data_IF_745843612827
#
_entry.id   IF_745843612827
#
_cell.length_a   1.000
_cell.length_b   1.000
_cell.length_c   1.000
_cell.angle_alpha   90.00
_cell.angle_beta   90.00
_cell.angle_gamma   90.00
#
_symmetry.space_group_name_H-M   'P 1'
#
loop_
_entity.id
_entity.type
_entity.pdbx_description
1 polymer ?
#
# COMPACT_ATOMS: atom_id res chain seq x y z
N UNK A 1 7.71 13.42 -5.02
CA UNK A 1 7.86 11.92 -5.39
C UNK A 1 9.26 11.24 -4.57
N UNK A 2 10.15 11.76 -4.85
CA UNK A 2 11.49 10.51 -4.80
C UNK A 2 11.94 10.89 -3.42
N UNK A 3 11.55 11.98 -2.33
CA UNK A 3 11.94 12.00 -1.03
C UNK A 3 11.14 11.02 -0.29
N UNK A 4 10.01 11.02 -0.80
CA UNK A 4 8.81 10.18 -0.06
C UNK A 4 8.97 8.80 -0.29
N UNK A 5 10.00 8.19 -1.48
CA UNK A 5 10.42 6.61 -1.19
C UNK A 5 11.59 6.66 -0.60
N UNK A 6 12.36 7.79 -0.66
CA UNK A 6 13.63 7.45 0.01
C UNK A 6 13.29 7.45 1.75
N UNK A 7 12.26 7.89 2.02
CA UNK A 7 11.57 7.95 3.41
C UNK A 7 11.04 6.98 3.83
N UNK A 8 10.49 6.58 2.87
CA UNK A 8 10.12 5.19 3.26
C UNK A 8 11.13 3.86 3.46
N UNK A 9 12.03 3.71 2.45
CA UNK A 9 13.40 3.50 2.62
C UNK A 9 14.45 3.18 4.00
N UNK A 10 14.22 4.46 3.96
CA UNK A 10 15.18 5.24 5.57
C UNK A 10 14.17 4.42 6.81
N UNK A 11 12.59 4.24 6.48
CA UNK A 11 11.90 4.08 7.92
C UNK A 11 12.43 2.64 8.08
N UNK A 12 11.89 1.85 6.75
CA UNK A 12 12.49 0.48 6.63
C UNK A 12 13.80 0.07 7.31
N UNK A 13 14.83 0.73 6.65
CA UNK A 13 16.23 0.31 7.62
C UNK A 13 16.06 0.63 9.22
N UNK A 14 15.17 0.91 9.76
CA UNK A 14 15.39 1.15 11.24
C UNK A 14 16.15 2.82 11.02
N UNK A 15 15.45 3.85 10.74
CA UNK A 15 15.97 5.34 10.57
C UNK A 15 17.37 5.18 10.41
N UNK A 16 18.45 4.30 9.52
CA UNK A 16 19.38 4.39 9.25
C UNK A 16 19.88 4.55 7.78
N UNK A 17 20.86 5.72 7.67
CA UNK A 17 20.64 6.23 6.81
C UNK A 17 21.34 5.31 5.50
N UNK A 18 23.13 4.91 5.97
CA UNK A 18 23.84 4.36 5.15
C UNK A 18 22.91 2.93 4.89
N UNK A 19 21.95 2.51 5.00
CA UNK A 19 21.45 1.17 5.26
C UNK A 19 20.27 1.48 3.68
N UNK A 20 19.69 2.60 3.92
CA UNK A 20 18.83 2.97 3.17
C UNK A 20 19.69 3.57 1.59
N UNK A 21 20.68 3.97 2.16
CA UNK A 21 21.29 4.60 0.94
C UNK A 21 21.72 3.00 -0.10
N UNK A 22 22.43 2.44 0.79
CA UNK A 22 22.99 0.82 0.34
C UNK A 22 21.43 0.07 -0.59
N UNK A 23 20.36 0.04 -0.21
CA UNK A 23 19.48 -0.51 -0.32
C UNK A 23 18.49 0.23 -1.61
N UNK A 24 19.04 1.33 -1.89
CA UNK A 24 18.91 2.15 -2.77
C UNK A 24 19.67 2.16 -4.27
N UNK A 25 20.67 1.80 -4.08
CA UNK A 25 22.10 1.75 -4.56
C UNK A 25 22.47 3.21 -4.64
N UNK A 26 21.84 3.68 -3.78
CA UNK A 26 22.71 5.58 -3.51
C UNK A 26 23.99 5.54 -3.25
N UNK A 27 25.13 6.59 -3.46
CA UNK A 27 25.62 7.08 -2.95
C UNK A 27 25.89 8.15 -2.09
N UNK A 28 25.36 8.20 -1.00
CA UNK A 28 25.40 9.81 -0.06
C UNK A 28 24.19 10.67 -0.56
N UNK A 29 23.22 10.71 -1.71
CA UNK A 29 22.33 11.85 -1.88
C UNK A 29 20.96 11.42 -1.87
N UNK A 30 20.62 10.35 -0.49
CA UNK A 30 19.25 10.44 -0.70
C UNK A 30 18.23 11.81 -0.66
N UNK A 31 17.47 12.25 -1.01
CA UNK A 31 16.35 12.85 -1.46
C UNK A 31 16.49 13.99 -2.88
N UNK A 32 17.67 13.43 -3.85
CA UNK A 32 18.34 14.20 -4.91
C UNK A 32 17.10 14.14 -5.98
N UNK A 33 16.27 13.23 -6.02
CA UNK A 33 15.37 13.31 -7.41
C UNK A 33 15.36 12.43 -7.86
N UNK A 34 14.52 12.00 -8.53
CA UNK A 34 13.74 10.31 -9.25
C UNK A 34 15.07 10.35 -10.22
N UNK A 35 15.04 11.10 -11.37
CA UNK A 35 16.45 11.29 -12.07
C UNK A 35 17.95 10.82 -11.75
N UNK A 36 18.11 11.44 -10.41
CA UNK A 36 19.16 10.48 -10.20
C UNK A 36 19.30 9.24 -8.95
N UNK A 37 17.96 9.08 -8.67
CA UNK A 37 17.72 7.12 -7.88
C UNK A 37 17.96 6.36 -9.24
N UNK A 38 17.53 6.87 -10.67
CA UNK A 38 17.49 6.04 -12.17
C UNK A 38 18.86 5.63 -11.85
N UNK A 39 19.56 6.87 -12.05
CA UNK A 39 20.99 6.36 -12.34
C UNK A 39 21.89 5.75 -11.83
N UNK A 40 21.24 6.02 -10.29
CA UNK A 40 21.77 4.75 -9.46
C UNK A 40 21.25 3.59 -9.88
N UNK A 41 20.26 3.09 -9.33
CA UNK A 41 20.10 1.29 -9.90
C UNK A 41 20.06 1.31 -11.48
N UNK A 42 20.62 1.89 -12.44
CA UNK A 42 21.14 1.86 -13.42
C UNK A 42 22.65 1.67 -13.55
N UNK A 43 23.17 1.86 -12.86
CA UNK A 43 24.71 2.26 -12.62
C UNK A 43 24.96 0.61 -11.74
N UNK A 44 24.25 0.80 -10.77
CA UNK A 44 24.23 -0.80 -10.39
C UNK A 44 23.94 -2.00 -10.84
N UNK A 45 23.34 -2.31 -11.80
CA UNK A 45 22.72 -2.87 -13.26
C UNK A 45 21.24 -3.44 -12.29
N UNK A 46 20.78 -2.83 -11.46
CA UNK A 46 19.45 -3.22 -10.81
C UNK A 46 18.56 -2.41 -11.59
N UNK A 47 18.34 -2.31 -12.96
CA UNK A 47 17.05 -1.56 -13.55
C UNK A 47 16.57 -2.20 -14.55
N UNK A 48 15.26 -2.95 -14.90
CA UNK A 48 14.90 -3.14 -15.74
C UNK A 48 13.29 -2.98 -16.07
N UNK A 49 12.73 -3.59 -16.87
CA UNK A 49 11.14 -3.51 -17.08
C UNK A 49 10.54 -4.24 -16.67
N UNK A 50 11.31 -5.22 -15.87
CA UNK A 50 9.80 -6.75 -15.13
C UNK A 50 9.59 -5.86 -13.66
N UNK A 51 8.49 -5.54 -13.32
CA UNK A 51 8.04 -5.05 -12.24
C UNK A 51 8.09 -6.31 -11.10
N UNK A 52 8.62 -5.97 -9.67
CA UNK A 52 8.29 -6.52 -8.65
C UNK A 52 7.61 -5.68 -7.51
N UNK A 53 7.08 -6.16 -6.56
CA UNK A 53 6.44 -5.76 -5.53
C UNK A 53 7.53 -5.15 -4.46
N UNK A 54 7.78 -4.04 -4.17
CA UNK A 54 8.61 -3.77 -3.59
C UNK A 54 9.79 -2.73 -4.79
N UNK A 55 9.83 -2.77 -5.73
CA UNK A 55 10.66 -1.97 -6.63
C UNK A 55 10.49 -0.45 -6.42
N UNK A 56 11.09 0.34 -6.67
CA UNK A 56 10.81 1.71 -7.32
C UNK A 56 10.90 1.80 -8.88
N UNK A 57 9.26 2.57 -9.07
CA UNK A 57 8.83 2.66 -10.74
C UNK A 57 9.10 4.28 -10.62
N UNK A 58 9.53 4.22 -11.79
CA UNK A 58 9.90 5.97 -12.79
C UNK A 58 9.23 5.69 -13.80
N UNK A 59 8.85 7.13 -13.83
CA UNK A 59 7.99 7.46 -14.71
C UNK A 59 8.75 8.97 -15.22
N UNK A 60 8.36 8.77 -16.57
CA UNK A 60 7.75 10.07 -17.49
C UNK A 60 6.83 10.70 -17.82
N UNK A 61 6.18 11.69 -17.47
CA UNK A 61 5.01 11.83 -18.02
C UNK A 61 5.54 12.51 -19.02
N UNK A 62 5.97 13.74 -19.11
CA UNK A 62 6.64 14.98 -19.71
C UNK A 62 7.72 14.36 -21.45
N UNK A 63 6.81 13.50 -21.80
CA UNK A 63 7.58 12.61 -22.86
C UNK A 63 8.62 13.50 -24.49
N UNK A 64 7.89 14.77 -24.14
CA UNK A 64 8.59 16.06 -24.98
C UNK A 64 10.05 16.33 -24.37
N UNK A 65 9.73 16.87 -23.08
CA UNK A 65 11.37 17.15 -21.68
C UNK A 65 12.72 16.23 -22.24
N UNK A 66 13.45 16.61 -22.73
CA UNK A 66 14.83 15.83 -23.17
C UNK A 66 15.61 15.98 -21.87
N UNK A 67 15.12 17.24 -20.75
CA UNK A 67 15.96 17.52 -19.80
C UNK A 67 15.84 16.63 -18.90
N UNK A 68 14.75 15.68 -18.55
CA UNK A 68 14.54 14.95 -17.41
C UNK A 68 14.74 13.11 -18.14
N UNK A 69 15.31 12.10 -17.36
CA UNK A 69 15.17 10.95 -17.73
C UNK A 69 13.71 10.47 -17.04
N UNK A 70 13.58 11.02 -16.00
CA UNK A 70 12.95 10.24 -14.91
C UNK A 70 11.92 12.15 -14.15
N UNK A 71 10.67 12.16 -14.17
CA UNK A 71 9.68 12.99 -13.88
C UNK A 71 9.28 12.78 -12.38
N UNK A 72 8.75 11.95 -12.40
CA UNK A 72 8.20 10.94 -11.06
C UNK A 72 8.36 9.47 -11.09
N UNK A 73 7.75 9.29 -9.53
CA UNK A 73 8.95 8.08 -8.45
C UNK A 73 7.54 7.65 -7.38
N UNK A 74 7.51 6.31 -7.51
CA UNK A 74 6.59 5.75 -6.38
C UNK A 74 7.48 4.31 -5.84
N UNK A 75 6.56 3.64 -5.04
CA UNK A 75 7.06 2.03 -5.00
C UNK A 75 5.85 1.41 -5.40
N UNK A 76 6.27 0.27 -5.89
CA UNK A 76 5.67 -0.88 -6.50
C UNK A 76 4.92 -1.88 -4.89
N UNK A 77 3.77 -2.01 -5.34
CA UNK A 77 2.95 -2.22 -3.60
C UNK A 77 1.91 -3.80 -4.81
N UNK A 78 1.83 -3.81 -5.73
CA UNK A 78 1.14 -4.80 -6.16
C UNK A 78 1.14 -5.36 -7.66
N UNK A 79 1.54 -6.35 -8.06
CA UNK A 79 1.44 -6.84 -9.54
C UNK A 79 0.72 -7.57 -10.69
N UNK A 80 0.11 -7.94 -10.91
CA UNK A 80 -0.52 -8.27 -12.27
C UNK A 80 -0.43 -8.83 -13.45
N UNK A 81 -0.48 -9.41 -14.16
CA UNK A 81 -0.34 -9.58 -15.60
C UNK A 81 -0.66 -8.58 -16.44
N UNK A 82 -1.54 -7.41 -16.26
CA UNK A 82 -1.80 -6.48 -16.74
C UNK A 82 -1.41 -4.91 -16.19
N UNK A 83 -1.80 -5.19 -14.84
CA UNK A 83 -1.40 -4.36 -13.98
C UNK A 83 -0.35 -3.69 -13.17
N UNK A 84 0.59 -2.78 -12.66
CA UNK A 84 1.16 -2.26 -11.71
C UNK A 84 0.55 -1.22 -10.55
N UNK A 85 -0.11 -1.46 -9.39
CA UNK A 85 0.07 -0.82 -8.72
C UNK A 85 0.81 0.06 -7.90
N UNK A 86 0.54 1.25 -7.41
CA UNK A 86 1.81 1.52 -6.34
C UNK A 86 1.33 3.08 -5.31
N UNK A 87 2.17 2.92 -4.67
CA UNK A 87 2.28 4.56 -3.89
C UNK A 87 2.98 5.40 -3.95
N UNK A 88 2.50 6.67 -4.30
CA UNK A 88 3.14 7.42 -4.86
C UNK A 88 3.28 8.46 -3.74
N UNK A 89 4.13 9.46 -3.11
CA UNK A 89 4.33 10.66 -2.61
C UNK A 89 4.51 11.89 -3.38
N UNK A 90 3.85 13.18 -3.21
CA UNK A 90 3.55 14.16 -3.98
C UNK A 90 2.71 14.28 -5.11
N UNK A 91 1.53 13.36 -5.36
CA UNK A 91 1.00 12.72 -6.32
C UNK A 91 -0.35 13.84 -6.34
N UNK A 92 -0.15 14.98 -6.84
CA UNK A 92 -1.38 16.07 -6.67
C UNK A 92 -1.12 16.63 -4.87
N UNK A 93 0.13 16.56 -4.52
CA UNK A 93 0.19 17.21 -3.36
C UNK A 93 -0.03 15.94 -2.44
N UNK A 94 -0.17 15.19 -2.75
CA UNK A 94 -1.43 13.78 -1.58
C UNK A 94 0.22 12.33 -2.18
N UNK A 95 0.10 11.93 -0.87
CA UNK A 95 0.07 10.42 -0.70
C UNK A 95 -0.82 9.54 -1.46
N UNK A 96 -0.92 8.58 -2.60
CA UNK A 96 -1.85 8.40 -3.46
C UNK A 96 -1.29 6.66 -3.76
N UNK A 97 -2.57 5.82 -3.54
CA UNK A 97 -2.55 4.52 -4.44
C UNK A 97 -2.94 4.86 -6.04
N UNK A 98 -1.71 4.16 -6.97
CA UNK A 98 -2.86 4.41 -8.29
C UNK A 98 -2.25 2.80 -8.41
N UNK A 99 -3.11 3.04 -10.00
CA UNK A 99 -2.85 1.54 -10.81
C UNK A 99 -2.62 2.02 -12.35
N UNK A 100 -1.83 1.61 -12.90
CA UNK A 100 -1.06 1.47 -14.10
C UNK A 100 -0.91 0.59 -14.85
N UNK A 101 -1.10 0.49 -16.40
CA UNK A 101 -1.07 -0.66 -17.68
C UNK A 101 0.23 -0.93 -17.34
N UNK A 102 0.80 -2.21 -17.30
CA UNK A 102 2.31 -2.74 -17.77
C UNK A 102 2.49 -1.95 -18.63
N UNK A 103 2.22 -1.72 -19.86
CA UNK A 103 2.54 -1.37 -21.37
C UNK A 103 2.05 0.07 -21.69
N UNK A 104 1.68 1.10 -20.09
CA UNK A 104 1.73 2.69 -20.14
C UNK A 104 2.88 2.84 -20.62
N UNK A 105 3.62 3.88 -21.57
CA UNK A 105 4.16 4.31 -22.72
C UNK A 105 5.07 5.48 -21.31
N UNK A 106 4.46 6.09 -20.29
CA UNK A 106 4.90 7.18 -18.89
C UNK A 106 6.38 6.21 -18.08
N UNK A 107 5.64 4.87 -18.29
CA UNK A 107 6.91 4.04 -17.50
C UNK A 107 8.10 3.92 -18.12
N UNK A 108 8.98 4.35 -17.49
CA UNK A 108 10.78 4.77 -17.77
C UNK A 108 11.07 3.10 -17.44
N UNK A 109 10.37 2.21 -16.18
CA UNK A 109 10.90 1.25 -16.17
C UNK A 109 11.05 1.01 -14.24
N UNK A 110 11.72 0.07 -13.84
CA UNK A 110 11.95 -0.44 -12.40
C UNK A 110 13.55 -0.56 -11.83
N UNK A 111 13.41 -0.12 -11.06
CA UNK A 111 14.60 0.01 -9.50
C UNK A 111 14.73 -0.91 -8.73
N UNK A 112 15.24 -2.14 -8.70
CA UNK A 112 15.38 -3.33 -7.88
C UNK A 112 16.16 -2.98 -6.65
N UNK A 113 15.80 -2.40 -5.28
CA UNK A 113 16.53 -2.28 -3.96
C UNK A 113 17.21 -3.88 -3.75
N UNK A 114 18.04 -3.12 -3.02
CA UNK A 114 19.09 -4.65 -2.26
C UNK A 114 18.49 -5.49 -1.39
N UNK A 115 17.58 -5.64 -1.39
CA UNK A 115 16.86 -6.53 -0.19
C UNK A 115 17.54 -7.26 0.57
N UNK A 116 18.87 -7.96 -0.92
CA UNK A 116 19.37 -9.59 -0.58
C UNK A 116 20.59 -9.25 0.78
N UNK A 117 20.62 -8.40 1.21
CA UNK A 117 21.84 -8.07 2.20
C UNK A 117 21.33 -7.25 3.34
N UNK A 118 21.28 -8.53 4.81
CA UNK A 118 21.01 -8.13 5.70
C UNK A 118 19.48 -7.72 5.94
N UNK A 119 19.16 -6.68 5.37
CA UNK A 119 17.55 -6.50 5.36
C UNK A 119 16.53 -7.47 5.46
N UNK A 120 16.99 -8.59 4.85
CA UNK A 120 15.99 -9.68 4.35
C UNK A 120 15.58 -10.54 5.80
N UNK A 121 16.20 -10.12 7.14
CA UNK A 121 15.94 -10.71 7.98
C UNK A 121 14.87 -10.41 8.65
N UNK A 122 14.16 -9.75 7.93
CA UNK A 122 12.70 -8.98 8.36
C UNK A 122 11.33 -8.58 7.28
N UNK A 123 12.02 -8.67 5.66
CA UNK A 123 11.37 -9.00 4.84
C UNK A 123 10.51 -10.19 4.38
N UNK A 124 9.15 -10.25 4.77
CA UNK A 124 8.72 -11.49 4.14
C UNK A 124 9.16 -11.87 3.08
N UNK A 125 9.35 -13.08 3.10
CA UNK A 125 9.57 -14.42 2.29
C UNK A 125 8.90 -14.08 1.50
N UNK A 126 8.92 -14.39 -0.21
CA UNK A 126 8.22 -14.88 -1.43
C UNK A 126 7.11 -16.00 -0.58
N UNK A 127 6.12 -15.57 0.50
CA UNK A 127 4.89 -16.38 0.41
C UNK A 127 4.46 -16.43 -0.56
N UNK A 128 4.42 -17.65 -1.31
CA UNK A 128 3.19 -18.40 -2.00
C UNK A 128 1.69 -17.91 -1.09
N UNK A 129 0.89 -17.20 -1.19
CA UNK A 129 -0.36 -17.06 -0.19
C UNK A 129 -0.26 -17.72 1.06
N UNK A 130 0.36 -18.16 2.21
CA UNK A 130 0.46 -18.36 3.09
C UNK A 130 -0.77 -17.29 3.67
N UNK A 131 -1.95 -17.42 3.53
CA UNK A 131 -2.82 -16.54 4.35
C UNK A 131 -1.75 -16.77 5.70
N UNK A 132 -1.60 -15.57 5.89
CA UNK A 132 -1.07 -14.39 7.23
C UNK A 132 -2.49 -14.62 7.60
N UNK A 133 -2.63 -15.68 8.89
CA UNK A 133 -3.34 -16.17 9.94
C UNK A 133 -3.26 -14.67 10.49
N UNK A 134 -3.26 -13.69 10.61
CA UNK A 134 -3.52 -12.57 11.83
C UNK A 134 -4.97 -12.96 11.92
N UNK A 135 -4.47 -13.39 12.89
CA UNK A 135 -6.29 -13.91 13.89
C UNK A 135 -6.29 -12.68 13.86
N UNK A 136 -7.50 -11.82 13.18
CA UNK A 136 -8.39 -11.02 13.08
C UNK A 136 -9.09 -11.24 14.50
N UNK A 137 -9.27 -10.73 15.24
CA UNK A 137 -10.03 -10.86 15.97
C UNK A 137 -11.71 -11.19 15.73
N UNK A 138 -12.41 -12.15 16.35
CA UNK A 138 -13.83 -12.36 15.50
C UNK A 138 -14.96 -11.36 16.92
N UNK A 139 -14.97 -10.17 15.77
CA UNK A 139 -16.30 -8.95 16.38
C UNK A 139 -17.21 -9.26 16.34
N UNK A 140 -18.19 -8.86 17.05
CA UNK A 140 -19.32 -9.17 17.73
C UNK A 140 -20.69 -8.19 18.32
N UNK A 141 -21.77 -8.50 18.76
CA UNK A 141 -21.83 -7.31 19.92
C UNK A 141 -21.53 -7.55 21.08
N UNK A 142 -20.93 -6.46 21.63
CA UNK A 142 -20.64 -6.39 22.88
C UNK A 142 -18.94 -6.73 22.96
N UNK A 143 -18.14 -6.93 21.50
CA UNK A 143 -16.33 -6.79 21.71
C UNK A 143 -16.32 -5.26 21.89
N UNK A 144 -14.90 -4.55 22.93
CA UNK A 144 -14.80 -3.29 22.61
C UNK A 144 -13.15 -3.42 22.61
N UNK A 145 -12.86 -2.51 22.01
CA UNK A 145 -11.33 -1.93 21.76
C UNK A 145 -11.07 -1.57 20.33
N UNK A 146 -9.54 -1.42 20.05
CA UNK A 146 -8.77 -0.78 18.77
C UNK A 146 -9.33 -1.92 17.73
N UNK A 147 -9.64 -2.86 17.50
CA UNK A 147 -10.05 -3.87 16.67
C UNK A 147 -11.80 -2.92 16.25
N UNK A 148 -11.94 -3.11 17.11
CA UNK A 148 -13.49 -2.53 17.11
C UNK A 148 -13.11 -1.03 16.15
N UNK A 149 -12.71 -0.25 16.83
CA UNK A 149 -12.30 1.13 16.19
C UNK A 149 -11.97 0.83 14.50
N UNK A 150 -11.16 0.01 14.12
CA UNK A 150 -10.77 -0.04 12.64
C UNK A 150 -11.93 -0.30 11.92
N UNK A 151 -12.74 -1.60 12.94
CA UNK A 151 -14.07 -1.87 12.10
C UNK A 151 -14.76 -0.82 11.64
N UNK A 152 -15.18 0.16 12.64
CA UNK A 152 -16.09 1.45 12.81
C UNK A 152 -15.24 2.45 11.59
N UNK A 153 -14.13 2.64 11.59
CA UNK A 153 -13.34 3.05 10.49
C UNK A 153 -13.82 2.69 8.85
N UNK A 154 -13.39 1.70 8.85
CA UNK A 154 -13.55 0.81 7.82
C UNK A 154 -15.08 0.79 7.13
N UNK A 155 -15.95 0.99 7.91
CA UNK A 155 -17.45 0.97 7.70
C UNK A 155 -17.53 2.27 7.57
N UNK A 156 -17.49 2.98 8.04
CA UNK A 156 -17.71 4.68 7.99
C UNK A 156 -16.92 4.75 6.93
N UNK A 157 -15.81 4.39 6.24
CA UNK A 157 -15.08 4.54 4.77
C UNK A 157 -16.19 4.66 3.76
N UNK A 158 -16.89 3.14 3.69
CA UNK A 158 -17.49 2.55 3.12
C UNK A 158 -18.78 3.25 3.59
N UNK A 159 -19.12 4.62 3.76
CA UNK A 159 -20.40 5.12 3.85
C UNK A 159 -21.40 4.43 4.98
N UNK A 160 -21.55 3.45 5.89
CA UNK A 160 -22.51 2.83 6.35
C UNK A 160 -22.47 3.83 7.44
N UNK A 161 -24.02 3.83 7.73
CA UNK A 161 -24.52 4.61 8.60
C UNK A 161 -25.00 4.03 9.84
N UNK A 162 -25.31 4.78 10.62
CA UNK A 162 -26.47 3.96 12.14
C UNK A 162 -27.49 3.38 12.02
N UNK A 163 -28.25 2.56 12.91
CA UNK A 163 -29.46 2.20 12.79
C UNK A 163 -30.40 3.05 11.87
N UNK A 164 -30.31 4.80 12.40
CA UNK A 164 -31.28 5.73 11.94
C UNK A 164 -31.24 5.89 10.67
N UNK A 165 -30.31 5.03 9.41
CA UNK A 165 -30.06 4.89 8.45
C UNK A 165 -29.47 6.04 7.79
N UNK A 166 -29.51 7.36 8.44
CA UNK A 166 -29.13 8.56 8.25
C UNK A 166 -27.55 9.33 8.56
N UNK A 167 -27.27 9.04 9.92
CA UNK A 167 -26.02 9.37 10.44
C UNK A 167 -24.67 8.04 10.32
N UNK A 168 -23.49 8.87 9.79
CA UNK A 168 -22.23 7.78 9.77
C UNK A 168 -21.85 7.35 11.20
N UNK A 169 -21.51 6.18 10.77
CA UNK A 169 -21.52 5.11 11.97
C UNK A 169 -20.61 5.68 12.53
N UNK A 170 -20.43 5.80 13.99
CA UNK A 170 -19.36 6.30 15.07
C UNK A 170 -18.58 5.73 15.58
N UNK A 171 -17.30 6.18 15.33
CA UNK A 171 -15.66 5.52 15.99
C UNK A 171 -15.53 5.48 17.53
N UNK A 172 -16.21 4.74 17.82
CA UNK A 172 -16.38 4.96 19.64
C UNK A 172 -15.30 3.48 20.23
N UNK A 173 -14.92 2.56 19.72
CA UNK A 173 -14.91 1.42 19.69
C UNK A 173 -15.64 0.71 20.71
N UNK A 174 -16.82 0.52 20.29
CA UNK A 174 -17.88 -0.27 21.06
C UNK A 174 -18.97 -0.63 20.38
N UNK A 175 -18.97 -1.71 19.80
CA UNK A 175 -19.95 -2.98 18.86
C UNK A 175 -21.10 -2.99 19.48
N UNK A 176 -21.38 -1.90 19.50
CA UNK A 176 -22.95 -1.85 19.96
C UNK A 176 -24.10 -2.24 18.14
N UNK A 177 -25.16 -2.09 18.91
CA UNK A 177 -26.16 -2.19 18.07
C UNK A 177 -25.99 -1.53 16.54
N UNK A 178 -25.45 0.14 16.66
CA UNK A 178 -25.21 0.52 15.38
C UNK A 178 -24.16 -0.41 14.53
N UNK A 179 -23.50 -0.85 15.19
CA UNK A 179 -22.18 -1.15 14.57
C UNK A 179 -22.40 -2.76 13.99
N UNK A 180 -23.14 -3.41 14.81
CA UNK A 180 -24.21 -4.80 14.42
C UNK A 180 -25.08 -4.51 13.04
N UNK A 181 -25.40 -3.53 12.93
CA UNK A 181 -26.07 -3.02 11.84
C UNK A 181 -25.77 -2.74 10.97
N UNK A 182 -24.70 -1.50 10.88
CA UNK A 182 -23.77 -1.68 9.77
C UNK A 182 -22.85 -2.71 9.29
N UNK A 183 -22.51 -3.88 9.93
CA UNK A 183 -22.06 -5.05 9.42
C UNK A 183 -23.08 -5.72 8.80
N UNK A 184 -23.97 -5.95 9.45
CA UNK A 184 -25.34 -6.60 8.77
C UNK A 184 -25.44 -6.50 7.60
N UNK A 185 -25.70 -4.41 6.66
CA UNK A 185 -25.72 -4.23 5.83
C UNK A 185 -24.53 -4.50 5.00
N UNK A 186 -23.13 -4.23 5.45
CA UNK A 186 -22.43 -4.59 4.46
C UNK A 186 -22.02 -6.32 4.11
N UNK A 187 -22.62 -6.94 5.12
CA UNK A 187 -22.61 -8.48 4.91
C UNK A 187 -23.79 -8.60 3.65
N UNK A 188 -24.64 -8.46 4.00
CA UNK A 188 -25.72 -8.46 2.86
C UNK A 188 -25.88 -8.05 1.50
N UNK A 189 -24.96 -6.70 1.62
CA UNK A 189 -24.30 -6.29 0.11
C UNK A 189 -23.04 -7.19 -0.37
N UNK A 190 -22.04 -7.61 0.64
CA UNK A 190 -20.74 -8.13 -0.16
C UNK A 190 -20.53 -9.25 0.13
N UNK A 191 -21.09 -10.55 1.08
CA UNK A 191 -21.54 -11.92 1.44
C UNK A 191 -22.66 -12.74 1.30
N UNK A 192 -22.14 -13.61 1.06
CA UNK A 192 -23.69 -14.64 1.22
C UNK A 192 -24.11 -15.39 2.63
N UNK A 193 -23.64 -14.43 3.30
CA UNK A 193 -24.45 -14.54 4.90
C UNK A 193 -24.35 -13.58 5.60
N UNK A 194 -25.78 -13.17 6.43
CA UNK A 194 -25.30 -11.88 7.43
C UNK A 194 -25.82 -12.53 8.52
N UNK A 195 -24.91 -12.32 9.36
CA UNK A 195 -25.08 -12.99 10.83
C UNK A 195 -24.69 -11.64 11.51
N UNK A 196 -23.87 -10.75 11.54
CA UNK A 196 -23.29 -9.61 12.57
C UNK A 196 -21.91 -9.78 12.97
N UNK A 197 -21.34 -10.46 12.54
CA UNK A 197 -20.48 -11.32 13.30
C UNK A 197 -19.01 -10.92 12.44
N UNK A 198 -18.52 -10.26 12.69
CA UNK A 198 -17.02 -10.01 11.83
C UNK A 198 -15.87 -11.20 11.86
N UNK A 199 -15.74 -11.98 11.61
CA UNK A 199 -14.76 -12.95 11.12
C UNK A 199 -13.97 -13.19 10.01
N UNK A 200 -13.06 -13.99 9.98
CA UNK A 200 -12.30 -13.96 8.55
C UNK A 200 -12.62 -13.41 7.24
N UNK A 201 -13.89 -14.48 6.96
CA UNK A 201 -15.00 -13.83 5.76
C UNK A 201 -14.80 -12.43 5.92
N UNK A 202 -15.54 -11.96 6.67
CA UNK A 202 -15.88 -10.55 6.71
C UNK A 202 -14.55 -9.61 7.03
N UNK A 203 -14.12 -9.90 7.58
CA UNK A 203 -12.46 -9.09 7.42
C UNK A 203 -11.67 -8.89 5.86
N UNK A 204 -11.60 -10.22 5.44
CA UNK A 204 -11.19 -10.30 4.30
C UNK A 204 -11.56 -9.69 3.01
N UNK A 205 -13.37 -9.68 3.09
CA UNK A 205 -14.11 -8.71 2.19
C UNK A 205 -13.94 -7.34 2.18
N UNK A 206 -13.84 -6.82 3.82
CA UNK A 206 -13.66 -5.35 3.94
C UNK A 206 -11.72 -4.96 3.73
N UNK A 207 -11.08 -5.64 3.67
CA UNK A 207 -9.84 -5.42 3.78
C UNK A 207 -9.16 -5.89 2.02
N UNK A 208 -9.78 -6.48 1.28
CA UNK A 208 -9.38 -7.07 0.12
C UNK A 208 -10.35 -6.86 -1.21
N UNK A 209 -11.98 -6.07 -0.46
CA UNK A 209 -13.23 -5.99 -1.25
C UNK A 209 -13.20 -4.71 -2.31
N UNK A 210 -12.51 -4.15 -2.83
CA UNK A 210 -12.61 -2.73 -3.39
C UNK A 210 -13.12 -3.66 -5.36
#
# INVERSE_FOLDING_TARGET
>A
CDQFVDWCFYQLCGKNKEKAEYLECQTGNLGAGCGYSLKYYKAAGRFDKTPKVGDQIFFKYNLNDASYTADHTGIVVRVTDKLVETIEGNSGNEVKRKAYQRNDKTIVGYGHPRYDAETATKAPAKEEAKTVNIAMPILRKGSTGAAVKTLQRLLRQLQYVNLDGKTLLIVDGNFGSNTEAAVKRYQQKHLNGVDGIVGIKTWNKLLNGR
#
